data_IF_951482962397
#
_entry.id   IF_951482962397
#
_cell.length_a   1.000
_cell.length_b   1.000
_cell.length_c   1.000
_cell.angle_alpha   90.00
_cell.angle_beta   90.00
_cell.angle_gamma   90.00
#
_symmetry.space_group_name_H-M   'P 1'
#
loop_
_entity.id
_entity.type
_entity.pdbx_description
1 polymer ?
#
# COMPACT_ATOMS: atom_id res chain seq x y z
N UNK A 1 7.33 8.53 -15.66
CA UNK A 1 6.43 8.84 -14.44
C UNK A 1 4.97 9.27 -14.99
N UNK A 2 4.02 8.32 -15.08
CA UNK A 2 2.79 8.67 -15.89
C UNK A 2 1.78 9.56 -14.18
N UNK A 3 1.35 10.59 -15.64
CA UNK A 3 -0.11 11.12 -14.71
C UNK A 3 -0.83 10.84 -15.11
N UNK A 4 -1.76 9.97 -15.50
CA UNK A 4 -2.96 9.69 -15.74
C UNK A 4 -3.87 10.68 -14.59
N UNK A 5 -5.59 10.90 -15.25
CA UNK A 5 -6.31 11.41 -14.48
C UNK A 5 -6.84 9.83 -13.98
N UNK A 6 -6.67 8.63 -14.05
CA UNK A 6 -7.34 7.08 -13.48
C UNK A 6 -6.11 6.45 -12.52
N UNK A 7 -6.95 6.21 -11.52
CA UNK A 7 -6.14 5.64 -10.09
C UNK A 7 -5.50 4.45 -11.07
N UNK A 8 -6.38 3.28 -11.76
CA UNK A 8 -5.95 2.33 -12.32
C UNK A 8 -4.73 2.37 -13.44
N UNK A 9 -4.91 3.07 -14.47
CA UNK A 9 -4.09 3.22 -14.88
C UNK A 9 -2.53 3.99 -14.53
N UNK A 10 -2.70 5.25 -13.72
CA UNK A 10 -1.33 5.50 -13.23
C UNK A 10 -0.71 4.70 -12.79
N UNK A 11 -1.25 3.41 -11.39
CA UNK A 11 -0.46 2.87 -10.77
C UNK A 11 -0.31 1.78 -12.05
N UNK A 12 -0.99 1.03 -12.68
CA UNK A 12 -0.85 0.02 -13.67
C UNK A 12 0.68 0.73 -14.35
N UNK A 13 0.77 1.61 -14.86
CA UNK A 13 2.06 2.17 -16.01
C UNK A 13 3.52 2.61 -14.82
N UNK A 14 3.08 2.66 -13.75
CA UNK A 14 3.99 3.44 -12.73
C UNK A 14 4.82 1.84 -12.62
N UNK A 15 4.30 0.83 -12.35
CA UNK A 15 4.46 -0.41 -11.88
C UNK A 15 5.19 -0.90 -12.83
N UNK A 16 4.88 -1.10 -14.39
CA UNK A 16 4.67 -1.74 -15.51
C UNK A 16 5.96 -1.06 -16.11
N UNK A 17 6.16 0.42 -15.89
CA UNK A 17 7.73 1.28 -16.21
C UNK A 17 8.70 0.62 -15.06
N UNK A 18 8.91 0.44 -14.03
CA UNK A 18 9.79 0.31 -12.84
C UNK A 18 10.15 -1.40 -13.35
N UNK A 19 9.30 -2.25 -13.39
CA UNK A 19 9.45 -3.99 -13.95
C UNK A 19 10.56 -3.65 -14.74
N UNK A 20 10.11 -2.83 -16.23
CA UNK A 20 10.73 -2.86 -17.20
C UNK A 20 12.03 -2.49 -17.31
N UNK A 21 12.40 -1.24 -16.45
CA UNK A 21 13.70 -0.71 -15.68
C UNK A 21 14.61 -1.27 -15.09
N UNK A 22 14.12 -2.22 -14.39
CA UNK A 22 14.74 -2.99 -13.42
C UNK A 22 15.00 -4.40 -13.72
N UNK A 23 14.74 -5.08 -14.93
CA UNK A 23 14.67 -5.71 -15.55
C UNK A 23 14.35 -7.37 -14.77
N UNK A 24 13.06 -6.93 -13.51
CA UNK A 24 12.18 -7.79 -13.30
C UNK A 24 11.50 -8.60 -14.11
N UNK A 25 11.84 -9.13 -15.24
CA UNK A 25 11.05 -9.65 -15.72
C UNK A 25 10.43 -11.25 -15.72
N UNK A 26 10.76 -11.22 -14.24
CA UNK A 26 10.32 -13.13 -14.15
C UNK A 26 9.17 -13.06 -13.08
N UNK A 27 8.87 -11.78 -13.02
CA UNK A 27 7.47 -11.33 -11.96
C UNK A 27 6.00 -12.30 -12.42
N UNK A 28 6.08 -12.81 -11.11
CA UNK A 28 4.71 -13.99 -11.24
C UNK A 28 3.71 -13.18 -11.96
N UNK A 29 2.66 -13.56 -12.98
CA UNK A 29 1.63 -12.66 -13.61
C UNK A 29 0.81 -12.52 -12.29
N UNK A 30 0.39 -13.24 -11.03
CA UNK A 30 -0.34 -13.23 -10.19
C UNK A 30 -0.19 -11.87 -9.19
N UNK A 31 1.20 -12.29 -8.90
CA UNK A 31 1.81 -11.19 -7.74
C UNK A 31 1.80 -9.99 -8.38
N UNK A 32 1.92 -9.78 -9.48
CA UNK A 32 2.03 -8.20 -10.53
C UNK A 32 0.20 -7.85 -10.31
N UNK A 33 -0.60 -8.99 -10.67
CA UNK A 33 -1.94 -8.37 -10.68
C UNK A 33 -2.34 -8.05 -8.81
N UNK A 34 -1.92 -8.83 -8.43
CA UNK A 34 -2.64 -8.40 -6.81
C UNK A 34 -1.53 -7.06 -6.24
N UNK A 35 -0.31 -6.95 -6.71
CA UNK A 35 0.08 -5.64 -6.55
C UNK A 35 -0.65 -4.51 -6.97
N UNK A 36 -0.84 -4.30 -7.98
CA UNK A 36 -1.50 -3.74 -9.01
C UNK A 36 -3.27 -3.12 -7.82
N UNK A 37 -4.28 -4.45 -7.93
CA UNK A 37 -5.17 -4.17 -7.00
C UNK A 37 -5.47 -3.12 -5.92
N UNK A 38 -4.49 -3.77 -5.58
CA UNK A 38 -3.74 -3.51 -3.80
C UNK A 38 -3.69 -2.13 -3.61
N UNK A 39 -2.51 -1.65 -4.75
CA UNK A 39 -2.03 0.03 -5.37
C UNK A 39 -3.12 0.75 -5.66
N UNK A 40 -3.69 0.32 -6.43
CA UNK A 40 -5.63 1.00 -6.81
C UNK A 40 -5.91 1.26 -5.83
N UNK A 41 -6.55 0.32 -4.81
CA UNK A 41 -7.30 0.57 -3.50
C UNK A 41 -6.54 1.54 -2.70
N UNK A 42 -5.22 1.43 -2.64
CA UNK A 42 -4.64 2.69 -1.96
C UNK A 42 -4.58 3.44 -2.16
N UNK A 43 -4.56 3.45 -3.55
CA UNK A 43 -4.28 5.24 -4.45
C UNK A 43 -6.00 5.69 -4.23
N UNK A 44 -6.66 5.17 -4.24
CA UNK A 44 -8.24 5.76 -4.37
C UNK A 44 -8.64 6.09 -2.90
N UNK A 45 -7.96 5.31 -2.24
CA UNK A 45 -8.34 5.74 -0.61
C UNK A 45 -7.43 7.15 -0.06
N UNK A 46 -6.22 7.35 -0.71
CA UNK A 46 -5.33 8.47 -0.69
C UNK A 46 -5.79 9.45 -0.78
N UNK A 47 -6.50 9.16 -2.25
CA UNK A 47 -6.87 10.66 -3.03
C UNK A 47 -8.16 11.47 -2.84
N UNK A 48 -9.23 10.30 -2.01
CA UNK A 48 -10.20 10.89 -1.02
C UNK A 48 -9.67 11.23 0.32
N UNK A 49 -8.87 10.92 1.02
CA UNK A 49 -8.13 11.39 2.37
C UNK A 49 -7.24 12.73 1.68
N UNK A 50 -6.65 12.88 0.80
CA UNK A 50 -6.33 14.07 0.34
C UNK A 50 -7.18 15.10 0.27
N UNK A 51 -8.18 14.77 -0.49
CA UNK A 51 -9.58 15.77 -0.84
C UNK A 51 -10.12 16.28 0.31
N UNK A 52 -10.56 15.75 1.16
CA UNK A 52 -11.32 15.57 2.48
C UNK A 52 -10.37 16.93 3.46
N UNK A 53 -9.02 15.95 3.53
CA UNK A 53 -7.96 16.89 4.30
C UNK A 53 -7.68 18.31 3.09
N UNK A 54 -8.23 18.57 2.52
CA UNK A 54 -7.74 19.98 1.89
C UNK A 54 -5.96 19.78 1.37
N UNK A 55 -5.66 19.00 1.18
CA UNK A 55 -4.65 18.72 0.55
C UNK A 55 -4.13 19.23 -1.06
N UNK A 56 -2.96 20.32 -0.72
CA UNK A 56 -2.89 20.85 -2.29
C UNK A 56 -2.46 19.98 -3.17
N UNK A 57 -2.91 20.54 -4.33
CA UNK A 57 -2.98 19.15 -5.53
C UNK A 57 -1.33 18.88 -5.98
N UNK A 58 -0.51 19.69 -6.17
CA UNK A 58 0.87 18.96 -6.21
C UNK A 58 1.14 17.93 -5.42
N UNK A 59 0.72 18.25 -4.34
CA UNK A 59 1.17 17.40 -2.80
C UNK A 59 0.59 15.76 -2.75
N UNK A 60 -1.45 15.75 -3.61
CA UNK A 60 -1.57 14.78 -3.65
C UNK A 60 -1.31 14.08 -5.12
N UNK A 61 -0.87 14.67 -5.70
CA UNK A 61 -0.28 13.82 -7.29
C UNK A 61 1.39 12.85 -6.46
N UNK A 62 1.66 13.50 -5.72
CA UNK A 62 3.18 12.96 -5.03
C UNK A 62 2.61 11.70 -4.40
N UNK A 63 1.48 12.08 -3.86
CA UNK A 63 0.76 10.97 -2.49
C UNK A 63 0.21 9.86 -3.44
N UNK A 64 -0.45 10.06 -4.76
CA UNK A 64 -1.04 9.22 -5.83
C UNK A 64 -0.11 8.22 -6.31
N UNK A 65 0.88 8.78 -6.35
CA UNK A 65 2.37 8.15 -7.03
C UNK A 65 3.11 7.27 -6.01
N UNK A 66 3.55 7.57 -4.99
CA UNK A 66 3.97 6.79 -3.63
C UNK A 66 2.51 5.70 -3.41
N UNK A 67 1.56 5.67 -3.37
CA UNK A 67 0.51 4.77 -2.86
C UNK A 67 0.25 3.99 -3.81
N UNK A 68 0.19 3.97 -5.09
CA UNK A 68 0.87 3.03 -6.05
C UNK A 68 1.39 2.21 -6.09
N UNK A 69 2.88 2.51 -5.63
CA UNK A 69 4.28 2.30 -5.78
C UNK A 69 4.63 1.40 -4.51
N UNK A 70 4.03 1.83 -3.59
CA UNK A 70 4.68 1.40 -2.19
C UNK A 70 4.74 0.13 -1.41
N UNK A 71 4.01 -0.46 -2.19
CA UNK A 71 4.65 -2.35 -2.46
C UNK A 71 5.49 -2.80 -3.31
N UNK A 72 5.81 -1.59 -4.33
CA UNK A 72 6.82 -2.43 -5.55
C UNK A 72 7.84 -3.26 -5.19
N UNK A 73 8.40 -3.33 -4.19
CA UNK A 73 9.36 -4.02 -3.83
C UNK A 73 9.18 -5.61 -3.39
N UNK A 74 7.65 -5.88 -3.36
CA UNK A 74 7.59 -7.25 -2.94
C UNK A 74 7.40 -8.10 -4.22
N UNK A 75 7.03 -7.59 -5.62
CA UNK A 75 7.78 -8.23 -6.78
C UNK A 75 9.38 -9.16 -6.58
N UNK A 76 10.31 -8.15 -5.76
CA UNK A 76 11.33 -9.12 -6.19
C UNK A 76 11.27 -9.95 -5.10
N UNK A 77 10.73 -10.16 -4.28
CA UNK A 77 10.39 -11.34 -3.56
C UNK A 77 9.55 -12.45 -3.87
N UNK A 78 8.71 -12.30 -4.66
CA UNK A 78 8.38 -13.50 -5.00
C UNK A 78 9.11 -14.61 -5.41
N UNK A 79 10.40 -14.11 -6.31
CA UNK A 79 11.31 -15.00 -6.81
C UNK A 79 11.80 -16.24 -5.46
N UNK A 80 11.60 -15.46 -4.23
CA UNK A 80 12.59 -16.18 -2.99
C UNK A 80 11.61 -16.95 -2.34
N UNK A 81 10.09 -16.78 -2.34
CA UNK A 81 9.64 -17.20 -1.53
C UNK A 81 8.78 -18.42 -2.41
N UNK A 82 8.57 -17.95 -3.45
CA UNK A 82 8.16 -19.66 -4.04
C UNK A 82 9.21 -20.84 -4.24
N UNK A 83 8.68 -21.89 -3.76
CA UNK A 83 9.60 -23.16 -3.76
C UNK A 83 9.77 -23.55 -2.16
N UNK A 84 9.92 -22.53 -0.92
CA UNK A 84 9.69 -23.47 -0.16
C UNK A 84 8.85 -24.13 0.65
N UNK A 85 8.97 -25.20 1.54
CA UNK A 85 7.94 -25.68 2.58
C UNK A 85 7.25 -24.92 3.57
N UNK A 86 5.80 -24.72 3.45
CA UNK A 86 4.90 -24.00 4.14
C UNK A 86 5.20 -23.62 5.63
N UNK A 87 5.83 -25.07 6.51
CA UNK A 87 5.85 -25.45 7.64
C UNK A 87 7.00 -23.90 8.36
N UNK A 88 7.97 -23.86 7.87
CA UNK A 88 9.30 -23.18 8.22
C UNK A 88 9.12 -21.72 8.40
N UNK A 89 8.01 -21.02 7.84
CA UNK A 89 8.30 -19.75 7.13
C UNK A 89 7.86 -18.51 7.38
N UNK A 90 7.25 -18.90 8.97
CA UNK A 90 6.88 -17.56 9.78
C UNK A 90 7.92 -16.43 10.13
N UNK A 91 8.70 -17.20 10.90
CA UNK A 91 9.93 -15.82 11.45
C UNK A 91 10.65 -15.30 10.26
N UNK A 92 11.23 -16.11 8.90
CA UNK A 92 11.86 -15.81 7.69
C UNK A 92 11.08 -14.99 6.40
N UNK A 93 9.43 -15.52 6.21
CA UNK A 93 8.95 -14.48 6.15
C UNK A 93 8.50 -13.02 6.52
N UNK A 94 8.44 -13.08 7.81
CA UNK A 94 8.59 -11.44 8.55
C UNK A 94 9.69 -10.86 7.93
N UNK A 95 10.71 -11.42 8.57
CA UNK A 95 11.87 -10.64 7.66
C UNK A 95 12.15 -10.20 6.56
N UNK A 96 11.51 -10.84 5.72
CA UNK A 96 11.55 -11.01 4.18
C UNK A 96 10.23 -9.75 3.78
N UNK A 97 9.36 -9.56 4.57
CA UNK A 97 8.09 -8.94 4.18
C UNK A 97 9.11 -7.53 4.23
N UNK A 98 9.66 -7.13 5.21
CA UNK A 98 10.53 -6.26 5.87
C UNK A 98 11.58 -5.64 4.83
N UNK A 99 11.68 -6.24 3.88
CA UNK A 99 13.50 -6.28 3.43
C UNK A 99 12.06 -5.27 1.83
N UNK A 100 11.17 -5.55 1.53
CA UNK A 100 9.82 -4.94 0.47
C UNK A 100 10.57 -3.67 0.64
N UNK A 101 10.47 -2.68 1.88
CA UNK A 101 10.79 -1.29 1.84
C UNK A 101 11.84 -1.00 1.25
N UNK A 102 13.04 -1.70 1.35
CA UNK A 102 14.56 -1.49 0.82
C UNK A 102 14.58 -1.70 -0.61
N UNK A 103 13.93 -2.39 -0.71
CA UNK A 103 13.83 -3.03 -1.88
C UNK A 103 13.00 -1.80 -3.05
N UNK A 104 12.20 -1.34 -2.47
CA UNK A 104 10.97 -0.43 -3.03
C UNK A 104 12.06 0.87 -3.49
N UNK A 105 12.42 1.34 -1.78
CA UNK A 105 13.50 2.36 -2.40
C UNK A 105 14.85 2.15 -2.99
N UNK A 106 15.53 1.30 -3.13
CA UNK A 106 16.20 1.01 -4.68
C UNK A 106 16.14 0.98 -5.89
N UNK A 107 14.62 0.74 -6.11
CA UNK A 107 13.70 0.76 -6.89
C UNK A 107 13.68 2.15 -7.99
N UNK A 108 13.10 2.72 -6.79
CA UNK A 108 12.55 3.79 -7.35
C UNK A 108 13.71 4.78 -7.39
N UNK A 109 14.72 4.52 -6.80
CA UNK A 109 16.36 5.40 -6.85
C UNK A 109 16.35 5.22 -8.15
N UNK A 110 16.68 4.30 -8.63
CA UNK A 110 17.08 3.87 -9.78
C UNK A 110 16.39 4.09 -11.20
N UNK A 111 15.40 4.42 -11.08
CA UNK A 111 14.20 4.68 -11.64
C UNK A 111 14.21 5.85 -11.82
N UNK A 112 14.89 7.00 -10.78
CA UNK A 112 15.18 8.33 -10.80
C UNK A 112 13.66 9.06 -9.95
N UNK A 113 13.15 8.59 -9.48
CA UNK A 113 11.96 9.24 -8.51
C UNK A 113 12.08 10.25 -7.66
N UNK A 114 11.51 11.36 -7.28
CA UNK A 114 11.66 12.35 -6.75
C UNK A 114 11.46 11.59 -5.15
N UNK A 115 12.55 12.25 -4.05
CA UNK A 115 13.14 11.72 -2.98
C UNK A 115 12.13 12.10 -1.94
N UNK A 116 10.52 12.78 -2.26
CA UNK A 116 9.49 12.33 -1.35
C UNK A 116 8.78 11.52 -1.89
N UNK A 117 8.59 11.31 -2.53
CA UNK A 117 8.07 9.52 -3.38
C UNK A 117 8.64 8.56 -2.87
N UNK A 118 10.53 8.46 -2.95
CA UNK A 118 11.29 7.45 -2.18
C UNK A 118 10.84 7.58 -0.46
N UNK A 119 10.63 8.74 0.18
CA UNK A 119 10.87 8.60 1.49
C UNK A 119 9.09 8.30 1.89
N UNK A 120 8.05 8.29 1.36
CA UNK A 120 7.07 8.23 1.34
C UNK A 120 6.64 7.00 1.59
N UNK A 121 7.14 5.95 0.40
CA UNK A 121 7.25 4.61 0.15
C UNK A 121 8.17 3.83 1.13
N UNK A 122 9.82 4.27 1.48
CA UNK A 122 9.97 3.44 2.58
C UNK A 122 10.17 3.92 3.45
N UNK A 123 9.28 4.55 4.35
CA UNK A 123 8.64 4.64 5.76
C UNK A 123 7.13 4.56 5.96
N UNK A 124 6.29 3.46 4.61
CA UNK A 124 5.34 3.41 4.91
C UNK A 124 4.65 2.19 6.13
N UNK A 125 5.87 1.60 6.55
CA UNK A 125 5.72 0.55 7.85
C UNK A 125 6.42 1.37 9.06
N UNK A 126 6.69 2.40 9.41
CA UNK A 126 6.92 3.19 10.51
C UNK A 126 5.73 3.73 11.26
N UNK A 127 6.07 3.19 12.63
CA UNK A 127 4.07 3.33 13.77
C UNK A 127 4.59 4.43 14.00
N UNK A 128 3.57 4.97 14.37
CA UNK A 128 3.87 6.39 14.99
C UNK A 128 4.02 6.26 16.50
N UNK A 129 4.48 5.39 17.35
CA UNK A 129 4.99 5.11 18.40
C UNK A 129 6.57 4.59 18.32
N UNK A 130 7.30 4.40 17.19
CA UNK A 130 8.83 4.31 16.88
C UNK A 130 8.66 2.29 17.04
N UNK A 131 7.63 1.74 17.02
CA UNK A 131 7.91 0.37 17.07
C UNK A 131 7.77 -0.26 15.49
N UNK A 132 7.74 0.90 14.49
CA UNK A 132 8.08 0.47 13.23
C UNK A 132 9.02 -0.22 12.26
N UNK A 133 9.14 -0.06 11.35
CA UNK A 133 10.72 0.05 10.33
C UNK A 133 10.07 0.18 9.27
N UNK A 134 11.58 0.74 8.32
CA UNK A 134 12.24 0.25 8.55
C UNK A 134 13.76 1.08 9.90
N UNK A 135 13.46 2.34 10.02
CA UNK A 135 14.19 3.15 10.75
C UNK A 135 13.95 3.57 12.09
N UNK A 136 12.56 2.40 12.31
CA UNK A 136 12.22 3.02 13.85
C UNK A 136 11.73 4.74 14.41
N UNK A 137 11.34 5.27 13.26
CA UNK A 137 10.77 6.92 13.27
C UNK A 137 9.57 6.45 14.24
N UNK A 138 9.49 7.73 14.79
CA UNK A 138 8.32 8.21 16.01
C UNK A 138 8.09 9.43 15.58
N UNK A 139 6.85 9.00 15.69
CA UNK A 139 5.83 10.67 15.86
C UNK A 139 6.15 11.40 14.31
N UNK A 140 5.98 12.83 14.77
CA UNK A 140 6.49 13.75 13.45
C UNK A 140 8.13 13.56 12.80
N UNK A 141 8.95 13.11 13.22
CA UNK A 141 10.15 12.35 12.51
C UNK A 141 9.26 11.53 11.06
N UNK A 142 8.67 10.89 11.58
CA UNK A 142 8.26 10.05 10.22
C UNK A 142 7.57 10.89 9.39
N UNK A 143 7.85 11.07 7.88
CA UNK A 143 7.33 11.84 6.71
C UNK A 143 5.80 11.95 6.97
N UNK A 144 5.47 12.76 6.43
CA UNK A 144 3.38 13.06 6.90
C UNK A 144 3.15 12.25 5.95
N UNK A 145 3.48 12.08 4.38
CA UNK A 145 3.01 11.47 3.46
C UNK A 145 3.12 9.98 3.72
N UNK A 146 4.07 9.37 4.43
CA UNK A 146 4.30 8.18 4.92
C UNK A 146 3.34 7.63 6.00
N UNK A 147 2.73 8.15 6.85
CA UNK A 147 1.75 8.96 7.82
C UNK A 147 0.47 8.80 7.68
N UNK A 148 0.38 9.39 6.34
CA UNK A 148 -1.21 9.30 5.71
C UNK A 148 -0.82 7.92 4.74
N UNK A 149 0.10 7.46 4.07
CA UNK A 149 -0.16 5.81 3.49
C UNK A 149 -0.27 5.13 4.49
N UNK A 150 0.60 5.20 5.79
CA UNK A 150 0.23 4.11 6.70
C UNK A 150 -1.23 3.92 7.02
N UNK A 151 -1.92 4.68 7.10
CA UNK A 151 -3.50 4.81 7.67
C UNK A 151 -4.44 4.25 6.71
N UNK A 152 -4.36 4.78 5.17
CA UNK A 152 -4.67 4.28 4.20
C UNK A 152 -3.92 2.64 3.64
N UNK A 153 -3.05 2.08 3.82
CA UNK A 153 -2.82 1.08 3.52
C UNK A 153 -3.20 -0.19 4.17
N UNK A 154 -3.31 0.60 6.23
CA UNK A 154 -3.82 -0.46 7.15
C UNK A 154 -4.81 -0.83 7.01
N UNK A 155 -5.92 0.11 6.67
CA UNK A 155 -7.39 0.11 6.20
C UNK A 155 -7.65 -1.11 5.11
N UNK A 156 -6.82 -0.76 3.56
CA UNK A 156 -6.93 -1.62 2.40
C UNK A 156 -6.36 -2.76 2.78
N UNK A 157 -5.62 -3.12 3.66
CA UNK A 157 -4.91 -4.47 3.67
C UNK A 157 -5.78 -5.06 4.47
N UNK A 158 -6.48 -4.92 5.37
CA UNK A 158 -7.22 -5.62 6.25
C UNK A 158 -8.74 -5.86 5.51
N UNK A 159 -9.72 -5.26 4.38
CA UNK A 159 -10.45 -5.36 3.93
C UNK A 159 -10.20 -5.97 2.33
N UNK A 160 -8.89 -6.36 2.34
CA UNK A 160 -8.40 -7.14 1.31
C UNK A 160 -8.40 -8.66 1.33
N UNK A 161 -8.68 -9.41 0.18
CA UNK A 161 -8.24 -11.11 0.81
C UNK A 161 -6.80 -11.29 0.55
N UNK A 162 -6.29 -12.02 1.26
CA UNK A 162 -5.11 -12.39 1.06
C UNK A 162 -4.85 -13.67 1.58
N UNK A 163 -3.87 -14.93 0.47
CA UNK A 163 -4.07 -16.07 0.67
C UNK A 163 -4.07 -16.71 1.31
N UNK A 164 -4.19 -16.27 2.88
CA UNK A 164 -4.12 -16.82 3.93
C UNK A 164 -5.34 -15.87 5.53
N UNK A 165 -5.47 -15.50 4.67
CA UNK A 165 -6.86 -14.70 5.38
C UNK A 165 -8.10 -14.33 4.54
N UNK A 166 -9.06 -14.03 4.53
CA UNK A 166 -10.04 -13.70 4.04
C UNK A 166 -9.92 -11.83 4.65
N UNK A 167 -11.10 -11.23 3.82
CA UNK A 167 -11.57 -10.11 3.73
C UNK A 167 -11.95 -10.06 5.08
N UNK A 168 -11.40 -9.02 5.75
CA UNK A 168 -12.57 -8.37 6.95
C UNK A 168 -13.46 -7.40 6.72
N UNK A 169 -14.87 -7.65 6.99
CA UNK A 169 -16.08 -6.42 7.02
C UNK A 169 -15.11 -5.63 7.39
N UNK A 170 -15.96 -3.82 6.58
CA UNK A 170 -15.63 -2.66 6.69
C UNK A 170 -15.46 -2.15 8.02
N UNK A 171 -16.72 -2.36 8.90
CA UNK A 171 -16.85 -2.18 10.17
C UNK A 171 -15.58 -3.04 11.44
N UNK A 172 -15.55 -3.91 11.26
CA UNK A 172 -14.89 -4.90 11.97
C UNK A 172 -13.10 -4.49 11.59
N UNK A 173 -12.74 -3.95 10.28
CA UNK A 173 -11.46 -3.59 9.40
C UNK A 173 -11.43 -1.86 10.68
N UNK A 174 -12.09 -1.41 10.63
CA UNK A 174 -12.12 -0.29 11.35
C UNK A 174 -12.27 -0.54 12.95
N UNK A 175 -12.73 -1.07 13.55
CA UNK A 175 -12.75 -1.17 15.04
C UNK A 175 -11.22 -1.88 15.05
N UNK A 176 -10.49 -2.71 14.58
CA UNK A 176 -9.16 -3.07 14.70
C UNK A 176 -8.03 -1.95 14.61
N UNK A 177 -8.29 -1.16 13.50
CA UNK A 177 -7.28 0.10 13.58
C UNK A 177 -7.51 1.10 14.86
N UNK A 178 -9.04 0.87 15.56
CA UNK A 178 -8.93 1.78 16.56
C UNK A 178 -8.69 1.37 17.78
N UNK A 179 -8.22 -0.35 17.72
CA UNK A 179 -7.61 -1.08 18.97
C UNK A 179 -5.85 -0.40 18.49
N UNK A 180 -5.38 -0.89 17.56
CA UNK A 180 -3.62 -0.31 16.91
C UNK A 180 -3.81 1.05 17.09
N UNK A 181 -4.34 1.98 17.28
CA UNK A 181 -4.54 3.30 17.26
C UNK A 181 -3.26 4.04 17.21
N UNK A 182 -2.41 3.35 18.44
CA UNK A 182 -0.91 4.25 18.93
C UNK A 182 -0.22 3.60 17.38
N UNK A 183 -0.15 3.03 16.41
CA UNK A 183 0.50 2.76 15.59
C UNK A 183 0.28 4.29 14.34
N UNK A 184 -0.68 4.76 14.86
CA UNK A 184 -1.51 5.54 13.79
C UNK A 184 -1.10 7.17 14.32
N UNK A 185 -0.80 7.88 13.16
CA UNK A 185 -0.81 9.43 13.22
C UNK A 185 -2.60 9.87 13.41
N UNK A 186 -3.20 10.46 14.91
CA UNK A 186 -3.91 10.03 15.31
C UNK A 186 -5.01 11.54 14.72
N UNK A 187 -4.12 12.15 14.32
CA UNK A 187 -5.00 13.69 13.35
C UNK A 187 -5.60 12.96 12.36
N UNK A 188 -4.09 12.09 11.65
CA UNK A 188 -4.53 12.00 9.99
C UNK A 188 -5.92 10.73 10.04
N UNK A 189 -6.03 9.47 11.39
CA UNK A 189 -6.86 8.61 11.31
C UNK A 189 -7.57 9.44 11.52
N UNK A 190 -8.09 10.66 12.63
CA UNK A 190 -9.40 11.25 12.74
C UNK A 190 -10.00 12.13 11.24
N UNK A 191 -9.37 12.24 10.86
CA UNK A 191 -9.39 12.59 8.98
C UNK A 191 -10.14 11.61 8.40
N UNK A 192 -9.45 10.43 8.60
CA UNK A 192 -9.93 9.41 7.89
C UNK A 192 -11.25 8.69 8.61
N UNK A 193 -11.38 8.36 9.50
CA UNK A 193 -12.53 8.41 10.34
C UNK A 193 -14.32 9.14 9.86
N UNK A 194 -13.70 10.25 9.77
CA UNK A 194 -14.69 11.22 8.80
C UNK A 194 -14.96 10.80 7.43
N UNK A 195 -14.05 10.40 6.72
CA UNK A 195 -14.05 10.22 5.31
C UNK A 195 -14.77 8.67 5.22
N UNK A 196 -14.21 8.07 6.36
CA UNK A 196 -15.35 6.39 6.29
C UNK A 196 -16.44 6.41 5.99
N UNK A 197 -17.24 7.80 7.00
CA UNK A 197 -18.84 7.72 7.32
C UNK A 197 -18.93 8.72 6.30
N UNK A 198 -18.76 9.14 5.45
CA UNK A 198 -19.06 10.04 4.41
C UNK A 198 -19.54 8.82 2.86
N UNK A 199 -20.69 9.51 1.65
CA UNK A 199 -20.95 9.08 0.52
C UNK A 199 -19.80 8.80 -0.28
N UNK A 200 -18.58 9.86 -0.17
CA UNK A 200 -17.50 9.49 -1.26
C UNK A 200 -16.84 7.98 -1.13
N UNK A 201 -16.55 7.49 0.43
CA UNK A 201 -16.43 6.46 1.00
C UNK A 201 -17.04 5.10 0.25
N UNK A 202 -18.05 5.43 -0.80
CA UNK A 202 -19.25 4.26 -0.92
C UNK A 202 -18.04 3.48 -2.31
N UNK A 203 -16.99 4.27 -2.96
CA UNK A 203 -16.08 4.47 -3.62
C UNK A 203 -15.50 2.95 -3.56
N UNK A 204 -14.76 3.22 -2.48
CA UNK A 204 -13.63 2.37 -1.82
C UNK A 204 -14.25 1.17 -1.65
N UNK A 205 -15.35 0.80 -1.00
CA UNK A 205 -16.05 -0.06 -0.71
C UNK A 205 -16.53 -0.91 -1.58
N UNK A 206 -17.13 -0.51 -2.43
CA UNK A 206 -17.36 -0.80 -4.19
C UNK A 206 -16.23 -1.41 -4.87
N UNK A 207 -14.82 -0.73 -4.62
CA UNK A 207 -13.68 -1.13 -5.37
C UNK A 207 -13.41 -2.43 -4.60
N UNK A 208 -13.11 -2.30 -3.50
CA UNK A 208 -12.88 -3.42 -2.38
C UNK A 208 -12.93 -4.78 -2.41
N UNK A 209 -14.46 -4.79 -2.40
CA UNK A 209 -15.71 -5.78 -3.21
C UNK A 209 -15.41 -6.09 -4.08
N UNK A 210 -15.01 -5.27 -5.91
CA UNK A 210 -14.88 -5.87 -6.85
C UNK A 210 -13.37 -6.70 -6.49
N UNK A 211 -12.43 -6.24 -6.22
CA UNK A 211 -11.48 -6.49 -6.28
C UNK A 211 -11.23 -8.24 -5.75
N UNK A 212 -12.04 -8.47 -4.27
CA UNK A 212 -11.94 -9.58 -3.55
C UNK A 212 -12.71 -10.32 -4.66
N UNK A 213 -13.98 -9.92 -5.27
CA UNK A 213 -14.78 -11.11 -5.90
C UNK A 213 -13.68 -11.77 -7.45
N UNK A 214 -12.84 -10.92 -7.88
CA UNK A 214 -12.13 -11.11 -8.83
C UNK A 214 -11.25 -12.30 -8.73
N UNK A 215 -10.84 -12.22 -7.77
CA UNK A 215 -9.40 -13.07 -6.84
C UNK A 215 -10.40 -14.48 -6.49
N UNK A 216 -11.40 -14.49 -6.40
CA UNK A 216 -12.19 -15.78 -6.20
C UNK A 216 -12.16 -16.56 -7.71
N UNK A 217 -12.43 -15.65 -8.71
CA UNK A 217 -12.80 -15.87 -9.88
C UNK A 217 -11.47 -16.78 -10.87
N UNK A 218 -10.16 -16.17 -10.00
CA UNK A 218 -8.89 -16.44 -10.80
C UNK A 218 -8.05 -17.52 -10.18
N UNK A 219 -8.79 -17.99 -8.38
CA UNK A 219 -7.91 -18.77 -7.75
C UNK A 219 -8.99 -20.33 -7.16
N UNK A 220 -10.24 -20.37 -7.80
CA UNK A 220 -10.88 -20.88 -7.26
C UNK A 220 -11.22 -21.84 -8.42
N UNK A 221 -10.83 -22.04 -9.29
CA UNK A 221 -10.76 -23.38 -10.49
C UNK A 221 -9.87 -23.82 -10.89
#
# INVERSE_FOLDING_TARGET
MYQGKDDFERTYYNIREIVQKTGNGAVVQDDLADAIDHGVLVTKTVRLLCEASGIAEEYKEMMLTAAGLHDIGKLQLGQVLYGRDKSAMKIEEMRYMRMHAENAKKMLEECGYPEAIIKAVYHHHENFDGSGYPDNLAGSKIPFSARMLKVCDTFCALVSERPYRKAFEFDTALEMMIEDSKDLDMGIFLEFLKLYHSEEFEEIKEYATFANRKKHYLHGA
#
